data_IF_598115358225
#
_entry.id   IF_598115358225
#
_cell.length_a   1.000
_cell.length_b   1.000
_cell.length_c   1.000
_cell.angle_alpha   90.00
_cell.angle_beta   90.00
_cell.angle_gamma   90.00
#
_symmetry.space_group_name_H-M   'P 1'
#
loop_
_entity.id
_entity.type
_entity.pdbx_description
1 polymer ?
#
# COMPACT_ATOMS: atom_id res chain seq x y z
N UNK A 1 45.46 -49.04 55.46
CA UNK A 1 45.34 -48.44 53.90
C UNK A 1 43.92 -48.02 54.03
N UNK A 2 43.69 -46.66 53.17
CA UNK A 2 42.08 -45.99 52.80
C UNK A 2 42.27 -45.69 51.18
N UNK A 3 40.98 -46.26 51.11
CA UNK A 3 40.71 -46.17 49.94
C UNK A 3 39.90 -45.18 49.47
N UNK A 4 40.20 -44.08 48.47
CA UNK A 4 39.53 -42.70 48.51
C UNK A 4 38.74 -42.95 47.32
N UNK A 5 37.46 -43.12 47.43
CA UNK A 5 36.90 -43.33 46.55
C UNK A 5 36.39 -41.92 45.73
N UNK A 6 36.65 -41.70 44.44
CA UNK A 6 36.42 -40.30 43.70
C UNK A 6 34.90 -40.22 43.06
N UNK A 7 34.31 -39.61 43.32
CA UNK A 7 32.62 -39.67 43.01
C UNK A 7 32.82 -38.06 41.94
N UNK A 8 32.69 -38.89 40.56
CA UNK A 8 32.80 -38.52 39.61
C UNK A 8 31.35 -37.77 38.83
N UNK A 9 30.99 -36.13 39.24
CA UNK A 9 29.56 -35.76 38.73
C UNK A 9 29.60 -35.12 37.16
N UNK A 10 29.05 -36.03 37.07
CA UNK A 10 28.39 -35.64 35.17
C UNK A 10 27.32 -34.47 35.46
N UNK A 11 28.02 -33.09 35.52
CA UNK A 11 26.96 -31.93 34.78
C UNK A 11 26.59 -32.11 33.58
N UNK A 12 25.05 -32.45 33.64
CA UNK A 12 24.12 -32.57 32.25
C UNK A 12 23.86 -30.81 32.05
N UNK A 13 25.02 -30.51 31.34
CA UNK A 13 24.28 -28.91 30.24
C UNK A 13 23.32 -29.23 29.35
N UNK A 14 22.30 -28.54 29.87
CA UNK A 14 20.93 -28.87 28.82
C UNK A 14 21.12 -27.50 28.19
N UNK A 15 21.40 -28.04 26.56
CA UNK A 15 21.19 -26.81 25.58
C UNK A 15 20.05 -26.43 24.98
N UNK A 16 19.06 -25.06 25.45
CA UNK A 16 18.24 -25.30 24.74
C UNK A 16 18.84 -24.37 23.73
N UNK A 17 17.98 -25.04 22.92
CA UNK A 17 17.82 -24.76 21.02
C UNK A 17 17.19 -23.66 21.15
N UNK A 18 17.63 -22.67 21.02
CA UNK A 18 16.51 -21.44 20.66
C UNK A 18 16.04 -21.44 19.13
N UNK A 19 15.01 -21.55 18.85
CA UNK A 19 14.92 -21.87 16.78
C UNK A 19 14.74 -20.26 17.09
N UNK A 20 15.25 -19.96 16.17
CA UNK A 20 15.12 -18.46 15.37
C UNK A 20 13.47 -18.04 15.12
N UNK A 21 13.24 -17.11 15.90
CA UNK A 21 11.99 -16.34 15.37
C UNK A 21 12.23 -15.91 13.94
N UNK A 22 12.25 -16.50 12.87
CA UNK A 22 11.86 -15.53 11.65
C UNK A 22 10.94 -14.76 11.52
N UNK A 23 11.37 -13.60 11.57
CA UNK A 23 10.59 -12.91 10.82
C UNK A 23 9.43 -12.67 10.20
N UNK A 24 8.26 -12.98 10.30
CA UNK A 24 6.82 -12.99 9.44
C UNK A 24 6.66 -12.13 8.73
N UNK A 25 6.82 -12.40 7.00
CA UNK A 25 7.07 -10.95 6.13
C UNK A 25 5.60 -10.70 5.95
N UNK A 26 5.39 -9.45 6.40
CA UNK A 26 3.92 -8.70 6.03
C UNK A 26 2.98 -9.33 4.96
N UNK A 27 3.77 -9.84 3.83
CA UNK A 27 3.00 -10.55 2.70
C UNK A 27 2.61 -11.75 2.93
N UNK A 28 2.79 -12.40 4.00
CA UNK A 28 2.13 -13.71 4.36
C UNK A 28 0.68 -13.52 5.51
N UNK A 29 0.78 -12.19 5.76
CA UNK A 29 -0.54 -12.02 6.87
C UNK A 29 -1.88 -11.45 6.51
N UNK A 30 -2.60 -12.37 6.76
CA UNK A 30 -4.25 -12.58 6.73
C UNK A 30 -4.84 -10.41 6.97
N UNK A 31 -4.95 -10.01 6.16
CA UNK A 31 -5.50 -8.10 5.97
C UNK A 31 -6.34 -8.53 7.02
N UNK A 32 -7.21 -9.61 7.20
CA UNK A 32 -8.40 -9.33 8.42
C UNK A 32 -7.67 -9.50 10.23
N UNK A 33 -6.51 -9.96 9.90
CA UNK A 33 -5.60 -9.72 11.30
C UNK A 33 -5.11 -8.75 11.63
N UNK A 34 -4.74 -8.05 10.26
CA UNK A 34 -4.16 -6.55 10.25
C UNK A 34 -4.66 -5.63 10.09
N UNK A 35 -6.35 -5.63 10.17
CA UNK A 35 -7.21 -4.50 10.25
C UNK A 35 -7.52 -4.76 11.60
N UNK A 36 -7.15 -5.48 12.54
CA UNK A 36 -7.70 -5.44 14.10
C UNK A 36 -6.57 -4.67 14.37
N UNK A 37 -5.09 -4.68 13.88
CA UNK A 37 -4.36 -3.77 14.73
C UNK A 37 -4.13 -2.14 14.52
N UNK A 38 -5.23 -1.98 13.92
CA UNK A 38 -5.29 -0.67 13.33
C UNK A 38 -6.34 0.64 14.60
N UNK A 39 -5.41 1.40 14.91
CA UNK A 39 -6.39 2.25 15.76
C UNK A 39 -7.42 2.94 15.14
N UNK A 40 -8.35 2.68 15.79
CA UNK A 40 -9.52 3.34 15.59
C UNK A 40 -9.86 5.12 16.53
N UNK A 41 -10.17 5.85 15.41
CA UNK A 41 -10.51 7.11 15.82
C UNK A 41 -11.01 7.83 15.11
N UNK A 42 -11.62 8.91 15.69
CA UNK A 42 -12.19 9.99 14.58
C UNK A 42 -11.47 11.10 13.29
N UNK A 43 -12.11 11.26 12.65
CA UNK A 43 -11.25 12.10 11.54
C UNK A 43 -11.29 13.71 12.31
N UNK A 44 -9.88 13.91 11.91
CA UNK A 44 -8.86 15.00 12.35
C UNK A 44 -9.41 15.91 11.64
N UNK A 45 -9.71 17.92 11.63
CA UNK A 45 -9.80 18.71 11.02
C UNK A 45 -9.19 18.75 10.01
N UNK A 46 -9.32 19.06 8.79
CA UNK A 46 -8.79 19.46 7.53
C UNK A 46 -7.67 20.87 7.57
N UNK A 47 -7.89 21.27 8.48
CA UNK A 47 -7.18 22.64 8.12
C UNK A 47 -5.56 22.53 8.78
N UNK A 48 -5.45 23.46 7.51
CA UNK A 48 -3.67 23.17 7.72
C UNK A 48 -3.46 22.03 6.42
N UNK A 49 -3.76 21.27 5.90
CA UNK A 49 -3.90 20.48 4.54
C UNK A 49 -3.72 21.03 3.65
N UNK A 50 -2.37 20.87 3.42
CA UNK A 50 -1.98 21.49 1.78
C UNK A 50 -1.19 20.06 1.36
N UNK A 51 -1.84 20.29 0.19
CA UNK A 51 -1.38 18.47 -0.88
C UNK A 51 -0.12 18.85 -1.36
N UNK A 52 0.36 19.63 -1.52
CA UNK A 52 1.88 20.39 -2.03
C UNK A 52 2.95 20.01 -1.40
N UNK A 53 2.72 20.23 0.35
CA UNK A 53 3.24 19.29 1.29
C UNK A 53 3.85 18.00 1.31
N UNK A 54 2.85 17.24 0.44
CA UNK A 54 3.44 15.78 0.31
C UNK A 54 4.46 15.64 -0.81
N UNK A 55 5.11 16.66 -1.32
CA UNK A 55 6.10 16.99 -2.80
C UNK A 55 5.38 16.26 -3.89
N UNK A 56 5.78 16.21 -4.88
CA UNK A 56 5.58 15.95 -6.42
C UNK A 56 6.29 13.96 -6.43
N UNK A 57 6.04 13.74 -7.82
CA UNK A 57 6.47 12.66 -8.36
C UNK A 57 8.24 12.45 -8.44
N UNK A 58 8.54 11.44 -7.15
CA UNK A 58 10.19 11.80 -6.65
C UNK A 58 10.63 10.40 -7.84
N UNK A 59 12.08 10.23 -7.75
CA UNK A 59 12.65 9.24 -8.00
C UNK A 59 13.03 8.73 -6.84
N UNK A 60 12.77 7.60 -5.83
CA UNK A 60 13.22 7.06 -4.67
C UNK A 60 14.23 5.55 -4.37
N UNK A 61 13.92 5.15 -5.78
CA UNK A 61 14.72 3.99 -5.96
C UNK A 61 15.78 4.42 -7.00
N UNK A 62 15.43 5.87 -7.64
CA UNK A 62 17.42 6.33 -8.26
C UNK A 62 17.22 5.43 -10.14
N UNK A 63 16.39 4.96 -10.44
CA UNK A 63 16.23 4.41 -11.80
C UNK A 63 16.22 5.08 -12.66
N UNK A 64 16.11 6.37 -12.39
CA UNK A 64 16.16 7.70 -13.23
C UNK A 64 14.70 8.50 -13.85
N UNK A 65 13.31 7.43 -13.52
CA UNK A 65 12.17 7.38 -13.59
C UNK A 65 11.64 8.31 -12.53
N UNK A 66 10.76 9.70 -12.75
CA UNK A 66 9.48 9.74 -11.85
C UNK A 66 8.44 8.27 -11.36
N UNK A 67 9.14 8.47 -10.07
CA UNK A 67 7.38 7.36 -9.79
C UNK A 67 6.24 7.41 -10.29
N UNK A 68 5.38 8.27 -10.89
CA UNK A 68 4.48 8.41 -12.00
C UNK A 68 4.46 7.04 -13.22
N UNK A 69 5.62 7.58 -13.75
CA UNK A 69 6.19 6.54 -14.92
C UNK A 69 6.17 5.65 -14.64
N UNK A 70 7.31 4.96 -13.37
CA UNK A 70 6.72 3.70 -12.81
C UNK A 70 6.16 2.82 -12.12
N UNK A 71 4.55 3.98 -11.77
CA UNK A 71 3.34 3.02 -11.54
C UNK A 71 2.89 2.70 -12.99
N UNK A 72 2.96 3.61 -14.36
CA UNK A 72 2.58 3.41 -15.51
C UNK A 72 3.18 2.07 -16.17
N UNK A 73 4.51 2.01 -16.03
CA UNK A 73 5.45 0.74 -16.22
C UNK A 73 5.22 -0.57 -15.47
N UNK A 74 4.53 -0.41 -14.29
CA UNK A 74 4.43 -1.68 -13.61
C UNK A 74 2.33 -2.04 -14.03
N UNK A 75 1.92 -1.35 -14.26
CA UNK A 75 0.25 -1.45 -14.52
C UNK A 75 0.01 -1.65 -16.12
N UNK A 76 0.84 -0.57 -16.70
CA UNK A 76 0.55 -0.90 -18.24
C UNK A 76 0.95 -2.54 -18.62
N UNK A 77 0.50 -3.08 -20.03
CA UNK A 77 0.75 -3.51 -21.04
C UNK A 77 1.21 -2.84 -22.39
N UNK A 78 1.59 -3.77 -23.77
CA UNK A 78 2.08 -3.34 -24.29
C UNK A 78 2.61 -1.96 -24.62
N UNK A 79 3.50 -1.30 -23.41
CA UNK A 79 4.17 -0.25 -23.74
C UNK A 79 4.78 0.94 -24.78
N UNK A 80 4.56 1.62 -25.02
CA UNK A 80 5.62 2.26 -26.02
C UNK A 80 6.50 3.57 -24.54
N UNK A 81 7.43 3.97 -25.47
CA UNK A 81 7.97 4.69 -24.99
C UNK A 81 8.55 5.72 -25.39
N UNK A 82 8.55 7.54 -24.59
CA UNK A 82 9.16 8.80 -25.61
C UNK A 82 10.13 8.65 -26.75
N UNK A 83 11.39 7.88 -25.74
CA UNK A 83 13.17 7.35 -26.18
C UNK A 83 13.12 5.89 -26.45
N UNK A 84 13.75 5.13 -27.48
CA UNK A 84 13.90 3.75 -27.62
C UNK A 84 15.01 3.75 -26.26
N UNK A 85 15.89 4.70 -25.66
CA UNK A 85 17.29 4.08 -25.27
C UNK A 85 16.38 4.66 -23.49
N UNK A 86 15.60 5.43 -23.83
CA UNK A 86 15.13 5.79 -22.39
C UNK A 86 13.57 4.80 -21.56
N UNK A 87 13.33 4.09 -21.16
CA UNK A 87 12.47 3.46 -20.59
C UNK A 87 11.60 4.44 -19.22
N UNK A 88 11.61 5.25 -19.54
CA UNK A 88 11.27 5.83 -18.42
C UNK A 88 9.75 6.87 -18.47
N UNK A 89 9.70 7.91 -20.03
CA UNK A 89 8.62 8.45 -19.97
C UNK A 89 7.94 7.64 -20.69
N UNK A 90 6.84 6.62 -20.16
CA UNK A 90 5.83 6.16 -21.05
C UNK A 90 4.72 7.06 -21.71
N UNK A 91 4.80 6.28 -22.77
CA UNK A 91 3.74 7.35 -24.15
C UNK A 91 2.30 6.87 -24.53
N UNK A 92 2.70 5.42 -24.49
CA UNK A 92 1.22 4.56 -24.91
C UNK A 92 1.74 3.55 -23.87
N UNK A 93 0.14 2.62 -23.43
CA UNK A 93 0.04 1.43 -23.09
C UNK A 93 -1.24 0.95 -22.79
N UNK A 94 -1.48 0.20 -22.38
CA UNK A 94 -3.12 -0.59 -22.54
C UNK A 94 -3.07 -1.21 -20.52
N UNK A 95 -4.12 -0.35 -20.69
CA UNK A 95 -4.67 -0.43 -18.89
C UNK A 95 -5.55 -1.60 -19.18
N UNK A 96 -5.31 -2.66 -17.88
CA UNK A 96 -6.72 -3.83 -17.23
C UNK A 96 -6.93 -2.71 -16.26
N UNK A 97 -8.40 -1.54 -15.68
CA UNK A 97 -8.45 -0.77 -15.05
C UNK A 97 -8.77 -1.42 -13.59
N UNK A 98 -8.08 -1.93 -12.84
CA UNK A 98 -8.78 -3.02 -11.41
C UNK A 98 -9.89 -2.40 -11.04
N UNK A 99 -10.41 -1.10 -10.67
CA UNK A 99 -11.58 -0.19 -10.23
C UNK A 99 -12.51 -0.88 -11.45
N UNK A 100 -13.32 -0.73 -12.62
CA UNK A 100 -13.95 -0.95 -13.62
C UNK A 100 -14.26 -2.40 -13.88
N UNK A 101 -12.92 -3.01 -14.54
CA UNK A 101 -12.16 -4.22 -15.19
C UNK A 101 -12.28 -3.67 -16.31
N UNK A 102 -12.16 -2.72 -16.99
CA UNK A 102 -12.32 -2.53 -18.55
C UNK A 102 -10.97 -2.30 -18.73
N UNK A 103 -10.74 -2.38 -20.28
CA UNK A 103 -9.06 -2.44 -20.86
C UNK A 103 -9.47 -0.54 -21.18
N UNK A 104 -8.31 -0.01 -20.99
CA UNK A 104 -8.33 1.75 -21.78
C UNK A 104 -7.05 1.64 -22.05
N UNK A 105 -7.34 2.34 -23.36
CA UNK A 105 -6.05 2.21 -23.85
C UNK A 105 -5.41 3.83 -23.89
N UNK A 106 -4.61 4.41 -22.65
CA UNK A 106 -3.33 4.88 -22.41
C UNK A 106 -2.91 5.64 -23.80
N UNK A 107 -2.90 7.09 -23.83
CA UNK A 107 -2.03 7.73 -24.95
C UNK A 107 -1.37 9.22 -23.83
N UNK A 108 -0.10 9.37 -23.72
CA UNK A 108 -0.14 10.52 -23.02
C UNK A 108 0.00 11.32 -23.73
N UNK A 109 -0.30 12.67 -23.34
CA UNK A 109 -0.87 14.15 -24.22
C UNK A 109 -1.82 14.72 -23.71
N UNK A 110 -2.12 15.97 -23.78
CA UNK A 110 -3.14 17.27 -23.09
C UNK A 110 -4.56 16.37 -23.72
N UNK A 111 -5.27 16.51 -22.83
CA UNK A 111 -7.43 15.81 -22.88
C UNK A 111 -6.81 14.25 -22.67
N UNK A 112 -5.64 13.58 -23.02
CA UNK A 112 -5.65 12.45 -23.03
C UNK A 112 -5.15 11.50 -21.54
N UNK A 113 -4.19 12.11 -21.06
CA UNK A 113 -3.12 11.72 -19.94
C UNK A 113 -4.39 11.35 -19.00
N UNK A 114 -5.50 11.83 -18.63
CA UNK A 114 -6.42 12.28 -17.67
C UNK A 114 -7.34 11.34 -17.89
N UNK A 115 -7.27 9.73 -19.02
CA UNK A 115 -7.99 8.53 -18.84
C UNK A 115 -7.87 7.43 -17.99
N UNK A 116 -6.49 7.72 -17.63
CA UNK A 116 -5.56 6.65 -16.58
C UNK A 116 -4.70 8.02 -15.77
N UNK A 117 -4.81 7.66 -14.31
CA UNK A 117 -4.43 8.65 -13.23
C UNK A 117 -3.99 7.42 -12.34
N UNK A 118 -2.77 7.80 -12.06
CA UNK A 118 -1.94 7.07 -10.77
C UNK A 118 -2.88 8.10 -9.37
N UNK A 119 -3.94 6.89 -8.75
CA UNK A 119 -3.94 6.96 -7.57
C UNK A 119 -3.76 6.52 -6.06
N UNK A 120 -3.77 7.21 -5.20
CA UNK A 120 -3.60 7.28 -4.05
C UNK A 120 -4.24 6.62 -3.20
N UNK A 121 -4.24 4.60 -3.22
CA UNK A 121 -5.26 4.26 -2.55
C UNK A 121 -6.10 4.31 -1.39
N UNK A 122 -4.98 5.15 -0.59
CA UNK A 122 -5.32 6.03 1.14
C UNK A 122 -5.15 7.29 -0.08
N UNK A 123 -5.99 8.19 0.24
CA UNK A 123 -6.12 9.40 -0.60
C UNK A 123 -5.40 10.33 0.27
N UNK A 124 -4.49 11.19 0.02
CA UNK A 124 -3.63 12.03 0.79
C UNK A 124 -3.93 12.98 1.75
N UNK A 125 -5.77 13.42 1.02
CA UNK A 125 -5.92 14.15 2.14
C UNK A 125 -7.11 13.40 3.41
N UNK A 126 -7.18 12.11 3.14
CA UNK A 126 -7.55 10.99 3.76
C UNK A 126 -6.60 10.94 4.73
N UNK A 127 -5.79 10.59 4.55
CA UNK A 127 -4.19 10.31 5.48
C UNK A 127 -4.08 11.34 6.23
N UNK A 128 -4.23 12.19 5.75
CA UNK A 128 -4.17 13.68 6.51
C UNK A 128 -5.26 13.92 7.83
N UNK A 129 -6.03 13.53 7.32
CA UNK A 129 -6.98 13.56 8.55
C UNK A 129 -7.10 12.33 9.54
N UNK A 130 -6.24 11.12 9.21
CA UNK A 130 -6.16 10.07 10.22
C UNK A 130 -4.33 9.90 10.64
N UNK A 131 -3.56 11.28 10.84
CA UNK A 131 -2.64 10.95 10.99
C UNK A 131 -1.75 11.84 10.45
N UNK A 132 -1.61 11.71 9.35
CA UNK A 132 -0.46 12.60 8.35
C UNK A 132 -0.15 14.17 9.06
N UNK A 133 -0.98 14.72 8.76
CA UNK A 133 -0.75 15.98 9.41
C UNK A 133 0.43 16.07 10.77
N UNK A 134 0.76 14.81 11.64
CA UNK A 134 1.88 14.81 12.24
C UNK A 134 3.32 14.68 11.64
N UNK A 135 3.18 14.31 10.56
CA UNK A 135 4.11 13.58 9.67
C UNK A 135 5.22 14.74 9.35
N UNK A 136 6.33 14.44 9.71
CA UNK A 136 7.82 15.71 8.76
C UNK A 136 7.56 15.51 7.20
N UNK A 137 8.22 15.59 6.56
CA UNK A 137 8.37 15.86 5.19
C UNK A 137 8.61 15.24 4.37
N UNK A 138 9.88 14.29 5.10
CA UNK A 138 10.18 13.21 4.32
C UNK A 138 9.34 11.40 4.70
N UNK A 139 8.78 11.57 5.75
CA UNK A 139 7.54 10.87 5.95
C UNK A 139 6.30 11.08 4.56
N UNK A 140 5.85 12.24 4.19
CA UNK A 140 5.03 12.51 3.42
C UNK A 140 5.39 11.83 1.98
N UNK A 141 6.67 12.49 1.45
CA UNK A 141 7.30 12.72 0.36
C UNK A 141 7.16 10.86 -0.10
N UNK A 142 7.62 9.88 0.88
CA UNK A 142 7.55 8.74 1.27
C UNK A 142 6.46 8.42 1.12
N UNK A 143 5.50 8.47 1.57
CA UNK A 143 3.98 8.55 1.19
C UNK A 143 3.47 8.56 -0.02
N UNK A 144 3.65 9.51 -0.51
CA UNK A 144 3.11 9.86 -1.74
C UNK A 144 3.70 9.43 -2.73
N UNK A 145 5.15 9.08 -2.93
CA UNK A 145 5.73 7.81 -3.70
C UNK A 145 5.93 6.38 -3.64
N UNK A 146 5.11 6.13 -2.65
CA UNK A 146 5.28 4.57 -2.26
C UNK A 146 4.43 4.07 -3.31
N UNK A 147 5.25 2.97 -3.86
CA UNK A 147 4.33 2.01 -4.55
C UNK A 147 3.08 1.02 -4.39
N UNK A 148 2.97 0.81 -3.18
CA UNK A 148 2.19 0.29 -2.39
C UNK A 148 1.40 0.98 -2.24
N UNK A 149 1.17 2.54 -2.10
CA UNK A 149 -0.11 3.25 -2.36
C UNK A 149 -0.57 3.68 -3.08
N UNK A 150 0.55 3.40 -4.72
CA UNK A 150 -0.17 3.97 -5.96
C UNK A 150 -0.65 2.52 -6.95
N UNK A 151 -1.87 2.93 -7.45
CA UNK A 151 -2.04 2.51 -9.01
C UNK A 151 -2.53 3.08 -10.11
N UNK A 152 -2.58 2.63 -10.99
CA UNK A 152 -2.84 3.28 -12.55
C UNK A 152 -4.17 2.45 -12.54
N UNK A 153 -5.56 3.81 -12.28
CA UNK A 153 -6.86 3.21 -12.62
C UNK A 153 -7.77 4.32 -14.06
N UNK A 154 -8.43 4.13 -13.94
CA UNK A 154 -9.63 4.84 -14.65
C UNK A 154 -9.40 6.36 -13.97
N UNK A 155 -9.52 7.33 -14.84
CA UNK A 155 -9.40 8.68 -14.54
C UNK A 155 -10.68 9.09 -13.73
N UNK A 156 -11.76 9.00 -14.05
CA UNK A 156 -13.16 9.06 -13.93
C UNK A 156 -13.42 8.34 -12.31
N UNK A 157 -13.34 7.35 -12.51
CA UNK A 157 -13.45 6.77 -11.22
C UNK A 157 -12.35 7.26 -9.91
N UNK A 158 -11.40 7.28 -10.52
CA UNK A 158 -10.10 8.22 -9.23
C UNK A 158 -10.72 9.52 -8.94
N UNK A 159 -11.20 10.29 -9.76
CA UNK A 159 -12.00 11.28 -9.24
C UNK A 159 -13.61 11.09 -8.48
N UNK A 160 -14.04 10.54 -8.81
CA UNK A 160 -15.44 10.04 -7.80
C UNK A 160 -15.17 9.41 -6.58
N UNK A 161 -13.72 8.36 -6.69
CA UNK A 161 -13.28 8.29 -4.76
C UNK A 161 -12.77 9.77 -4.48
N UNK A 162 -12.08 10.19 -4.91
CA UNK A 162 -11.68 11.59 -3.96
C UNK A 162 -10.89 11.40 -3.22
N UNK A 163 -11.38 11.97 -1.67
CA UNK A 163 -10.47 11.36 -0.48
C UNK A 163 -11.58 10.41 0.43
N UNK A 164 -12.20 9.70 -0.36
CA UNK A 164 -12.90 8.55 0.06
C UNK A 164 -12.34 7.96 0.62
N UNK A 165 -12.82 6.78 1.63
CA UNK A 165 -12.05 5.33 2.71
C UNK A 165 -13.56 4.55 2.16
N UNK A 166 -12.81 3.28 2.30
CA UNK A 166 -13.86 2.17 2.43
C UNK A 166 -15.22 2.48 2.73
N UNK A 167 -15.50 3.04 3.74
CA UNK A 167 -16.96 3.31 4.36
C UNK A 167 -17.60 4.24 2.72
N UNK A 168 -16.97 5.03 2.74
CA UNK A 168 -17.57 6.20 1.81
C UNK A 168 -17.10 6.09 0.39
N UNK A 169 -16.73 5.10 -0.17
CA UNK A 169 -16.22 4.65 -1.86
C UNK A 169 -15.41 3.52 -1.82
N UNK A 170 -15.76 2.37 -2.81
CA UNK A 170 -15.21 1.41 -3.19
C UNK A 170 -15.07 0.93 -4.55
N UNK A 171 -13.88 0.32 -5.14
CA UNK A 171 -14.81 0.05 -6.60
C UNK A 171 -15.89 -0.37 -7.01
N UNK A 172 -16.32 -0.48 -8.03
CA UNK A 172 -17.26 -0.67 -8.59
C UNK A 172 -17.61 -2.16 -8.88
N UNK A 173 -16.22 -2.57 -9.71
CA UNK A 173 -15.73 -3.94 -9.47
C UNK A 173 -16.03 -4.76 -8.35
N UNK A 174 -16.70 -5.19 -7.87
CA UNK A 174 -17.27 -5.96 -6.39
C UNK A 174 -15.99 -7.20 -6.47
N UNK A 175 -15.24 -7.73 -7.33
CA UNK A 175 -14.39 -8.74 -7.97
C UNK A 175 -13.30 -8.33 -7.39
N UNK A 176 -12.70 -6.86 -7.70
CA UNK A 176 -11.45 -6.94 -6.82
C UNK A 176 -11.65 -5.98 -5.03
N UNK A 177 -12.83 -5.81 -4.88
CA UNK A 177 -12.94 -5.31 -3.46
C UNK A 177 -12.05 -5.56 -2.49
N UNK A 178 -11.76 -7.03 -1.98
CA UNK A 178 -10.77 -7.62 -1.57
C UNK A 178 -9.67 -7.29 -1.37
N UNK A 179 -9.26 -7.42 -2.43
CA UNK A 179 -7.84 -6.97 -2.87
C UNK A 179 -7.09 -5.14 -2.12
N UNK A 180 -8.31 -4.57 -2.70
CA UNK A 180 -8.42 -3.15 -2.86
C UNK A 180 -8.33 -2.96 -1.22
N UNK A 181 -9.36 -3.46 -0.58
CA UNK A 181 -9.27 -3.11 1.14
C UNK A 181 -8.24 -4.11 1.96
N UNK A 182 -7.42 -4.71 1.56
CA UNK A 182 -6.27 -5.35 1.87
C UNK A 182 -4.75 -3.79 1.67
N UNK A 183 -5.09 -3.66 0.39
CA UNK A 183 -4.07 -2.71 -0.15
C UNK A 183 -4.18 -1.51 0.79
N UNK A 184 -5.30 -0.82 1.41
CA UNK A 184 -5.41 0.24 2.09
C UNK A 184 -5.18 -0.24 3.36
N UNK A 185 -5.37 -1.48 4.20
CA UNK A 185 -5.01 -1.91 5.41
C UNK A 185 -3.53 -1.68 5.46
N UNK A 186 -2.47 -2.69 3.94
CA UNK A 186 -1.54 -2.47 4.38
C UNK A 186 -0.69 -1.47 4.41
N UNK A 187 -1.30 -0.29 3.43
CA UNK A 187 -0.58 1.27 3.56
C UNK A 187 -0.95 1.76 4.92
N UNK A 188 -1.89 1.56 5.39
CA UNK A 188 -2.09 2.26 6.86
C UNK A 188 -1.61 1.56 7.74
N UNK A 189 -1.28 0.43 7.72
CA UNK A 189 -0.79 -0.59 8.69
C UNK A 189 0.78 0.15 8.82
N UNK A 190 1.60 0.37 7.58
CA UNK A 190 3.11 0.98 7.10
C UNK A 190 3.33 2.18 7.74
N UNK A 191 1.89 3.17 7.52
CA UNK A 191 2.56 4.39 7.89
C UNK A 191 2.19 5.00 9.03
N UNK A 192 1.19 3.98 10.02
CA UNK A 192 0.42 3.97 11.21
C UNK A 192 -0.88 5.04 11.24
N UNK A 193 -1.63 5.09 9.97
CA UNK A 193 -2.82 5.54 9.90
C UNK A 193 -4.11 4.82 10.48
N UNK A 194 -4.80 5.74 11.28
CA UNK A 194 -5.50 4.86 11.77
C UNK A 194 -6.63 4.78 10.61
N UNK A 195 -7.59 4.08 11.12
CA UNK A 195 -9.52 3.83 10.51
C UNK A 195 -9.83 4.74 11.83
N UNK A 196 -11.40 5.05 10.82
CA UNK A 196 -12.87 5.30 11.39
C UNK A 196 -13.55 4.23 11.71
N UNK A 197 -14.83 4.19 12.98
CA UNK A 197 -15.09 2.90 12.94
C UNK A 197 -15.48 2.46 11.89
N UNK A 198 -16.61 3.54 11.29
CA UNK A 198 -17.16 3.25 9.53
C UNK A 198 -16.46 2.48 8.85
N UNK A 199 -15.44 3.07 8.66
CA UNK A 199 -13.87 2.63 7.78
C UNK A 199 -13.72 0.89 8.13
N UNK A 200 -13.61 0.53 9.48
CA UNK A 200 -13.50 -0.53 9.99
C UNK A 200 -14.26 -1.31 9.66
N UNK A 201 -15.96 -1.33 10.14
CA UNK A 201 -16.67 -1.89 9.90
C UNK A 201 -16.81 -2.21 8.37
N UNK A 202 -16.66 -1.25 7.83
CA UNK A 202 -17.22 -1.13 5.87
C UNK A 202 -16.05 -2.45 5.48
N UNK A 203 -14.75 -2.32 5.90
CA UNK A 203 -13.16 -3.06 5.33
C UNK A 203 -13.81 -4.38 6.17
N UNK A 204 -14.25 -4.83 7.49
CA UNK A 204 -14.72 -6.20 8.10
C UNK A 204 -15.77 -6.69 7.03
N UNK A 205 -16.18 -5.74 6.36
CA UNK A 205 -17.89 -6.45 5.66
C UNK A 205 -17.67 -6.85 4.55
N UNK A 206 -16.29 -6.38 3.62
CA UNK A 206 -15.58 -6.74 2.53
C UNK A 206 -14.83 -8.37 2.83
N UNK A 207 -14.15 -8.24 4.19
CA UNK A 207 -13.11 -9.08 4.20
C UNK A 207 -14.25 -10.56 4.48
N UNK A 208 -14.78 -10.19 4.90
CA UNK A 208 -15.64 -11.84 5.52
C UNK A 208 -16.09 -12.46 4.40
N UNK A 209 -16.32 -11.39 3.17
CA UNK A 209 -16.61 -12.30 1.74
C UNK A 209 -15.22 -12.95 1.67
N UNK A 210 -13.73 -12.87 1.70
CA UNK A 210 -12.88 -13.31 1.22
C UNK A 210 -11.61 -13.12 2.74
N UNK A 211 -11.89 -14.54 3.23
CA UNK A 211 -11.63 -14.72 4.53
C UNK A 211 -9.80 -14.55 4.88
N UNK A 212 -9.06 -15.65 3.40
CA UNK A 212 -7.86 -15.80 3.11
C UNK A 212 -7.01 -14.75 2.50
N UNK A 213 -8.31 -13.30 2.33
CA UNK A 213 -7.40 -12.46 1.22
C UNK A 213 -5.96 -11.69 2.36
N UNK A 214 -4.31 -12.15 1.84
CA UNK A 214 -3.54 -11.29 1.88
C UNK A 214 -3.44 -10.27 2.04
N UNK A 215 -2.26 -9.26 2.84
CA UNK A 215 -1.83 -8.45 2.31
C UNK A 215 -1.07 -8.68 1.17
N UNK A 216 -1.10 -7.25 0.27
CA UNK A 216 -0.51 -7.24 -1.44
C UNK A 216 1.33 -7.51 -0.91
N UNK A 217 2.20 -7.66 -1.65
CA UNK A 217 3.46 -8.00 -1.71
C UNK A 217 3.76 -5.88 -2.47
N UNK A 218 4.98 -6.16 -1.78
CA UNK A 218 5.19 -4.75 -2.60
C UNK A 218 6.17 -5.52 -3.86
#
# INVERSE_FOLDING_TARGET
>A
MSIWEKRLSIALIAILLASPIEPVQAADQKASLVLETLSVKGRAPKTGYDRSSFGDWADPDKNGCDTRNDILNRDLKSITYKYTNDKCTVMTGVLFDPYSGTQIDFLRGVGTSNLVQIDHVVAVSDAWQKGAFKWGSATKIAFYNDPLNLLAVKGVLNSQKGDGDAATWLPPRKGYRCTYVARQIAVKAKYSIWVTQAEKTAMKNILAKCPDQLLPQN
#
